data_IF_373584777455
#
_entry.id   IF_373584777455
#
_cell.length_a   1.000
_cell.length_b   1.000
_cell.length_c   1.000
_cell.angle_alpha   90.00
_cell.angle_beta   90.00
_cell.angle_gamma   90.00
#
_symmetry.space_group_name_H-M   'P 1'
#
loop_
_entity.id
_entity.type
_entity.pdbx_description
1 polymer ?
#
# COMPACT_ATOMS: atom_id res chain seq x y z
N UNK A 1 -11.91 -8.11 4.89
CA UNK A 1 -11.71 -6.13 3.71
C UNK A 1 -10.76 -5.89 4.42
N UNK A 2 -9.30 -6.36 4.22
CA UNK A 2 -8.04 -5.40 4.78
C UNK A 2 -7.89 -4.02 3.92
N UNK A 3 -7.23 -2.54 4.94
CA UNK A 3 -7.22 -1.86 4.18
C UNK A 3 -5.98 -1.39 4.42
N UNK A 4 -4.77 -1.68 3.34
CA UNK A 4 -3.21 -1.67 3.57
C UNK A 4 -3.28 -0.37 3.04
N UNK A 5 -2.85 0.35 3.98
CA UNK A 5 -2.25 2.13 3.60
C UNK A 5 -0.34 2.15 3.28
N UNK A 6 -0.03 2.56 2.45
CA UNK A 6 0.82 2.85 2.29
C UNK A 6 1.95 4.22 1.83
N UNK A 7 2.19 4.12 3.61
CA UNK A 7 2.71 5.26 3.98
C UNK A 7 3.68 5.64 3.34
N UNK A 8 4.00 6.53 2.58
CA UNK A 8 5.13 6.92 2.21
C UNK A 8 5.69 8.15 1.37
N UNK A 9 7.08 8.66 1.28
CA UNK A 9 7.04 9.77 0.19
C UNK A 9 7.13 10.17 -0.76
N UNK A 10 6.74 8.44 -0.90
CA UNK A 10 7.02 7.95 -2.71
C UNK A 10 7.97 7.64 -3.57
N UNK A 11 9.17 7.34 -2.43
CA UNK A 11 10.42 6.96 -3.04
C UNK A 11 10.39 5.58 -3.96
N UNK A 12 11.23 5.15 -5.04
CA UNK A 12 11.47 3.81 -5.45
C UNK A 12 10.68 2.64 -4.48
N UNK A 13 11.56 2.79 -3.35
CA UNK A 13 10.85 1.85 -2.80
C UNK A 13 9.34 1.58 -2.21
N UNK A 14 8.66 2.52 -1.72
CA UNK A 14 7.21 2.71 -1.55
C UNK A 14 6.49 2.10 -3.20
N UNK A 15 6.95 2.35 -4.06
CA UNK A 15 6.06 2.04 -5.46
C UNK A 15 6.14 0.04 -5.26
N UNK A 16 7.23 0.24 -5.45
CA UNK A 16 7.52 -1.24 -5.40
C UNK A 16 7.15 -2.34 -4.12
N UNK A 17 7.35 -2.17 -2.95
CA UNK A 17 6.09 -2.47 -2.08
C UNK A 17 4.75 -2.69 -2.39
N UNK A 18 3.98 -1.49 -2.50
CA UNK A 18 2.89 -1.35 -3.42
C UNK A 18 2.41 -2.36 -4.30
N UNK A 19 3.51 -2.69 -5.35
CA UNK A 19 3.08 -3.60 -6.40
C UNK A 19 3.26 -4.78 -5.65
N UNK A 20 4.31 -5.27 -5.14
CA UNK A 20 4.11 -6.98 -4.43
C UNK A 20 2.83 -7.19 -3.07
N UNK A 21 2.55 -5.22 -3.00
CA UNK A 21 1.49 -6.11 -2.03
C UNK A 21 0.19 -6.13 -2.20
N UNK A 22 -0.12 -6.12 -3.57
CA UNK A 22 -1.16 -6.04 -4.75
C UNK A 22 -0.84 -7.50 -5.45
N UNK A 23 0.48 -7.39 -6.01
CA UNK A 23 0.49 -9.17 -6.41
C UNK A 23 0.36 -10.51 -5.06
N UNK A 24 0.80 -10.06 -3.79
CA UNK A 24 0.11 -11.17 -3.07
C UNK A 24 -1.24 -11.06 -2.67
N UNK A 25 -1.77 -10.34 -2.56
CA UNK A 25 -3.19 -10.21 -2.41
C UNK A 25 -3.75 -10.40 -3.41
N UNK A 26 -3.38 -10.31 -4.37
CA UNK A 26 -4.39 -10.97 -5.95
C UNK A 26 -4.16 -12.81 -5.98
N UNK A 27 -2.32 -13.02 -5.34
CA UNK A 27 -2.99 -14.48 -5.62
C UNK A 27 -3.00 -15.10 -4.89
N UNK A 28 -3.38 -14.84 -3.37
CA UNK A 28 -3.88 -15.13 -2.41
C UNK A 28 -5.49 -15.41 -2.34
N UNK A 29 -6.38 -14.54 -3.24
CA UNK A 29 -7.16 -14.52 -3.46
C UNK A 29 -7.53 -13.74 -2.16
N UNK A 30 -6.96 -12.44 -1.25
CA UNK A 30 -7.60 -11.62 -0.35
C UNK A 30 -7.87 -10.37 -1.13
N UNK A 31 -8.99 -10.00 -0.48
CA UNK A 31 -9.79 -9.03 -0.53
C UNK A 31 -9.13 -7.71 0.22
N UNK A 32 -7.73 -6.88 -0.33
CA UNK A 32 -7.49 -6.28 0.49
C UNK A 32 -7.34 -4.44 -0.43
N UNK A 33 -7.71 -3.76 0.10
CA UNK A 33 -7.60 -2.44 -0.38
C UNK A 33 -6.49 -1.34 0.32
N UNK A 34 -5.44 -1.18 -0.94
CA UNK A 34 -4.28 -0.54 -1.07
C UNK A 34 -4.55 0.73 -0.94
N UNK A 35 -4.50 1.21 -0.30
CA UNK A 35 -4.16 3.39 -0.37
C UNK A 35 -2.79 3.65 0.47
N UNK A 36 -2.42 4.66 -0.86
CA UNK A 36 -0.94 5.15 -0.80
C UNK A 36 -1.15 6.35 -0.49
N UNK A 37 -0.78 6.48 0.77
CA UNK A 37 -0.75 7.71 1.52
C UNK A 37 0.51 8.71 1.64
N UNK A 38 0.98 9.39 0.50
CA UNK A 38 2.37 10.26 0.31
C UNK A 38 2.21 11.44 1.46
N UNK A 39 0.61 11.60 1.87
CA UNK A 39 1.01 12.56 3.05
C UNK A 39 1.38 12.28 4.38
N UNK A 40 2.43 12.05 5.05
CA UNK A 40 2.51 11.88 6.60
C UNK A 40 1.78 12.65 7.61
N UNK A 41 1.93 14.07 6.84
CA UNK A 41 1.51 14.73 7.63
C UNK A 41 -0.31 14.52 8.04
N UNK A 42 -0.72 14.22 7.61
CA UNK A 42 -2.16 13.81 7.45
C UNK A 42 -2.72 12.99 8.98
N UNK A 43 -1.55 12.44 9.42
CA UNK A 43 -1.70 12.02 10.95
C UNK A 43 -1.45 12.45 12.21
N UNK A 44 -0.96 13.87 12.15
CA UNK A 44 -0.80 14.74 12.97
C UNK A 44 -2.35 14.72 13.55
#
# INVERSE_FOLDING_TARGET
MLNIKVVGSGCSNCKKLEELCRDVVSENNIDAKIEKITDVNRFA
#
